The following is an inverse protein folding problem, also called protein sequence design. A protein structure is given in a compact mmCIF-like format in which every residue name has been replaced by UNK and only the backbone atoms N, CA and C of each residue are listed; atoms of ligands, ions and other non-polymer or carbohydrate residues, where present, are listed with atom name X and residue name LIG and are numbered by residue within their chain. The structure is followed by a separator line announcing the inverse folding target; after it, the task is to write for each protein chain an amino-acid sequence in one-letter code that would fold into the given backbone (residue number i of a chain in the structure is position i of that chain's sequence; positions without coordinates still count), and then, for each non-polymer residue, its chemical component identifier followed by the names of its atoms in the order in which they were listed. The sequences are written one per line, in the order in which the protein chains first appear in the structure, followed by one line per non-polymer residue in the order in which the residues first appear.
data_IF_452091154244
#
_entry.id   IF_452091154244
#
_cell.length_a   1.000
_cell.length_b   1.000
_cell.length_c   1.000
_cell.angle_alpha   90.00
_cell.angle_beta   90.00
_cell.angle_gamma   90.00
#
_symmetry.space_group_name_H-M   'P 1'
#
loop_
_entity.id
_entity.type
_entity.pdbx_description
1 polymer ?
#
# COMPACT_ATOMS: atom_id res chain seq x y z
N UNK A 1 4.15 -11.02 18.78
CA UNK A 1 4.21 -10.66 17.67
C UNK A 1 5.71 -10.78 17.04
N UNK A 2 6.26 -12.26 16.36
CA UNK A 2 7.40 -12.67 15.79
C UNK A 2 7.70 -11.23 15.04
N UNK A 3 9.28 -11.26 15.36
CA UNK A 3 10.19 -10.17 14.73
C UNK A 3 10.26 -10.16 13.06
N UNK A 4 9.54 -9.56 12.20
CA UNK A 4 9.64 -9.70 10.59
C UNK A 4 10.75 -10.07 10.19
N UNK A 5 11.40 -11.65 9.74
CA UNK A 5 12.56 -12.10 8.43
C UNK A 5 11.80 -11.59 7.32
N UNK A 6 13.36 -10.96 6.71
CA UNK A 6 13.36 -11.22 5.32
C UNK A 6 13.25 -12.63 4.28
N UNK A 7 12.54 -13.29 3.13
CA UNK A 7 12.64 -14.45 2.98
C UNK A 7 13.94 -15.05 2.41
N UNK A 8 14.60 -13.36 2.12
CA UNK A 8 15.88 -13.99 1.57
C UNK A 8 17.23 -13.63 2.52
N UNK A 9 17.01 -13.42 3.57
CA UNK A 9 17.75 -12.68 4.94
C UNK A 9 18.83 -11.49 3.80
N UNK A 10 18.35 -10.40 2.98
CA UNK A 10 18.73 -9.33 2.91
C UNK A 10 19.39 -10.02 1.71
N UNK A 11 19.74 -10.49 0.89
CA UNK A 11 20.46 -11.17 -0.39
C UNK A 11 20.62 -10.23 -1.53
N UNK A 12 21.76 -9.85 -2.10
CA UNK A 12 21.98 -8.96 -3.13
C UNK A 12 23.08 -10.07 -3.83
N UNK A 13 22.73 -9.01 -5.45
CA UNK A 13 23.70 -9.61 -6.46
C UNK A 13 23.92 -8.35 -7.47
N UNK A 14 25.17 -8.20 -7.44
CA UNK A 14 25.75 -6.80 -8.51
C UNK A 14 26.87 -7.35 -9.81
N UNK A 15 25.63 -7.19 -10.88
CA UNK A 15 26.21 -7.59 -11.89
C UNK A 15 25.99 -6.99 -13.23
N UNK A 16 25.13 -7.20 -14.00
CA UNK A 16 24.70 -6.17 -15.64
C UNK A 16 23.63 -5.72 -14.94
N UNK A 17 22.68 -6.08 -13.50
CA UNK A 17 22.10 -5.07 -12.81
C UNK A 17 22.34 -5.19 -11.06
N UNK A 18 22.07 -3.95 -10.50
CA UNK A 18 21.83 -4.41 -9.22
C UNK A 18 20.48 -5.05 -8.75
N UNK A 19 20.80 -6.25 -8.17
CA UNK A 19 19.21 -6.96 -7.27
C UNK A 19 19.55 -6.84 -5.92
N UNK A 20 18.91 -6.45 -4.98
CA UNK A 20 18.75 -6.46 -3.37
C UNK A 20 16.76 -7.12 -3.71
N UNK A 21 17.24 -7.76 -2.20
CA UNK A 21 15.71 -7.59 -1.44
C UNK A 21 15.65 -6.20 -0.86
N UNK A 22 14.42 -6.18 -0.71
CA UNK A 22 13.92 -4.57 0.03
C UNK A 22 13.38 -4.43 1.53
N UNK A 23 13.46 -6.19 2.18
CA UNK A 23 12.53 -6.20 3.70
C UNK A 23 11.18 -6.27 2.97
N UNK A 24 10.73 -6.62 4.37
CA UNK A 24 9.02 -6.85 4.43
C UNK A 24 8.68 -5.25 3.70
N UNK A 25 7.46 -5.14 2.89
CA UNK A 25 6.50 -4.26 2.78
C UNK A 25 5.26 -4.80 3.18
N UNK A 26 4.55 -3.30 3.19
CA UNK A 26 3.01 -3.25 3.47
C UNK A 26 2.35 -2.91 2.81
N UNK A 27 1.28 -4.21 2.82
CA UNK A 27 0.85 -4.06 1.30
C UNK A 27 -0.93 -4.23 1.84
N UNK A 28 -1.34 -3.37 1.70
CA UNK A 28 -3.32 -3.12 1.84
C UNK A 28 -4.36 -3.62 0.80
N UNK A 29 -4.92 -4.63 0.31
CA UNK A 29 -5.72 -5.01 -0.50
C UNK A 29 -6.85 -3.91 -0.29
N UNK A 30 -7.40 -2.60 -1.14
CA UNK A 30 -8.73 -2.42 -0.51
C UNK A 30 -9.67 -2.65 -1.89
N UNK A 31 -10.63 -2.87 -1.65
CA UNK A 31 -11.90 -3.21 -2.10
C UNK A 31 -12.90 -2.07 -2.18
N UNK A 32 -13.20 -1.28 -3.56
CA UNK A 32 -14.27 -0.54 -3.09
C UNK A 32 -14.83 0.07 -4.85
N UNK A 33 -16.08 0.28 -4.40
CA UNK A 33 -16.45 0.66 -5.84
C UNK A 33 -17.78 2.07 -5.39
N UNK A 34 -17.38 3.50 -6.36
CA UNK A 34 -18.64 4.06 -6.08
C UNK A 34 -18.34 4.76 -4.59
N UNK A 35 -17.74 4.89 -4.37
CA UNK A 35 -17.69 5.31 -2.62
C UNK A 35 -17.02 6.61 -2.67
N UNK A 36 -18.01 7.77 -2.04
CA UNK A 36 -17.39 9.17 -2.37
C UNK A 36 -16.01 9.35 -1.07
N UNK A 37 -16.36 8.58 -0.06
CA UNK A 37 -15.20 8.20 0.90
C UNK A 37 -13.13 8.45 0.52
N UNK A 38 -13.74 7.55 -0.98
CA UNK A 38 -12.48 6.34 -0.87
C UNK A 38 -10.87 7.11 -1.16
N UNK A 39 -11.22 8.64 -1.75
CA UNK A 39 -9.95 9.73 -1.64
C UNK A 39 -9.95 9.60 -0.30
N UNK A 40 -10.71 10.08 0.81
CA UNK A 40 -10.45 10.22 1.99
C UNK A 40 -10.01 9.23 2.51
N UNK A 41 -9.81 7.86 2.65
CA UNK A 41 -9.26 6.77 3.21
C UNK A 41 -8.34 6.24 2.19
N UNK A 42 -7.61 6.61 1.00
CA UNK A 42 -6.28 6.23 0.35
C UNK A 42 -5.70 7.46 0.72
N UNK A 43 -5.85 8.84 1.48
CA UNK A 43 -4.92 10.01 1.67
C UNK A 43 -4.26 9.52 2.40
N UNK A 44 -5.61 9.20 3.82
CA UNK A 44 -5.23 8.70 5.34
C UNK A 44 -4.42 7.65 5.55
N UNK A 45 -4.43 6.83 4.55
CA UNK A 45 -3.71 5.18 4.70
C UNK A 45 -2.39 5.74 3.65
N UNK A 46 -1.78 6.27 3.00
CA UNK A 46 -1.32 6.62 2.12
C UNK A 46 -0.43 7.65 2.05
N UNK A 47 -1.22 8.93 2.28
CA UNK A 47 -1.01 9.99 1.72
C UNK A 47 -1.08 10.67 0.56
N UNK A 48 -1.51 9.61 -0.66
CA UNK A 48 -1.44 9.94 -1.97
C UNK A 48 -3.23 10.12 -2.63
N UNK A 49 -3.24 10.60 -3.49
CA UNK A 49 -4.31 10.50 -4.16
C UNK A 49 -5.18 8.98 -5.05
N UNK A 50 -6.03 8.61 -5.03
CA UNK A 50 -6.61 7.75 -5.69
C UNK A 50 -6.08 7.87 -7.77
N UNK A 51 -5.51 6.80 -7.68
CA UNK A 51 -4.94 6.63 -9.18
C UNK A 51 -5.85 6.82 -10.47
N UNK A 52 -5.48 7.16 -11.39
CA UNK A 52 -6.33 7.27 -12.50
C UNK A 52 -6.22 5.29 -12.72
N UNK A 53 -6.88 5.31 -13.88
CA UNK A 53 -6.81 3.66 -14.33
C UNK A 53 -5.84 3.29 -14.89
N UNK A 54 -5.60 1.94 -14.50
CA UNK A 54 -4.09 1.20 -15.00
C UNK A 54 -2.60 2.53 -14.79
N UNK A 55 -2.64 3.34 -13.30
CA UNK A 55 -1.73 4.05 -13.07
C UNK A 55 -1.36 3.63 -11.20
N UNK A 56 -0.61 4.34 -11.18
CA UNK A 56 0.25 4.10 -9.73
C UNK A 56 0.58 5.75 -9.13
N UNK A 57 -0.18 6.11 -8.13
CA UNK A 57 0.17 7.68 -7.34
C UNK A 57 1.60 6.95 -6.56
N UNK A 58 2.97 7.49 -6.56
CA UNK A 58 3.60 7.60 -5.77
C UNK A 58 4.12 8.70 -4.28
N UNK A 59 4.15 8.54 -3.03
CA UNK A 59 4.62 9.50 -2.53
C UNK A 59 5.79 8.91 -1.63
N UNK A 60 6.78 9.20 -1.81
CA UNK A 60 8.14 8.48 -1.08
C UNK A 60 7.95 6.73 -1.22
N UNK A 61 7.77 6.22 -0.15
CA UNK A 61 7.78 4.94 0.67
C UNK A 61 6.08 4.33 0.70
N UNK A 62 5.61 5.15 0.19
CA UNK A 62 4.01 4.95 -0.17
C UNK A 62 3.91 4.77 -1.16
N UNK A 63 2.29 3.92 -1.45
CA UNK A 63 1.85 4.21 -3.04
C UNK A 63 0.33 4.01 -3.02
N UNK A 64 -0.32 4.69 -4.23
CA UNK A 64 -1.82 3.49 -4.13
C UNK A 64 -1.74 3.44 -5.67
N UNK A 65 -1.86 1.91 -6.22
CA UNK A 65 -2.06 1.11 -7.53
C UNK A 65 -3.69 1.19 -7.60
N UNK A 66 -3.77 1.48 -9.26
CA UNK A 66 -5.13 0.57 -9.53
C UNK A 66 -4.90 -0.85 -9.53
N UNK A 67 -5.81 -1.39 -9.43
CA UNK A 67 -5.44 -2.91 -10.00
C UNK A 67 -6.98 -3.63 -10.57
N UNK A 68 -8.20 -2.90 -10.28
CA UNK A 68 -9.16 -3.11 -11.15
C UNK A 68 -10.09 -2.58 -10.68
N UNK A 69 -11.19 -1.63 -11.72
CA UNK A 69 -12.30 -0.58 -11.46
C UNK A 69 -13.14 -0.95 -9.58
N UNK A 70 -12.61 -2.11 -9.32
CA UNK A 70 -13.46 -2.12 -7.40
C UNK A 70 -12.09 -2.51 -7.32
N UNK A 71 -10.72 -2.66 -7.14
CA UNK A 71 -9.58 -3.04 -6.34
C UNK A 71 -8.52 -2.14 -6.41
N UNK A 72 -7.63 -1.42 -5.26
CA UNK A 72 -6.43 -0.97 -5.04
C UNK A 72 -5.50 -1.56 -4.42
N UNK A 73 -4.48 -1.41 -4.45
CA UNK A 73 -3.52 -1.76 -3.98
C UNK A 73 -2.49 -0.94 -2.97
N UNK A 74 -2.90 -0.64 -1.59
CA UNK A 74 -2.00 0.52 -0.94
C UNK A 74 -0.94 0.15 -0.58
N UNK A 75 0.72 0.28 -0.88
CA UNK A 75 1.76 0.40 -0.39
C UNK A 75 2.43 1.51 0.73
N UNK A 76 2.55 0.73 2.09
CA UNK A 76 2.97 1.38 2.97
C UNK A 76 4.23 0.31 3.80
N UNK A 77 4.81 1.30 4.27
CA UNK A 77 6.48 0.92 5.69
C UNK A 77 5.62 -0.38 6.06
N UNK A 78 6.06 -1.58 6.17
CA UNK A 78 5.19 -2.92 6.87
C UNK A 78 4.75 -2.88 8.72
N UNK A 79 5.70 -2.07 9.38
CA UNK A 79 5.51 -1.69 10.52
C UNK A 79 3.91 -0.46 11.12
N UNK A 80 3.52 0.23 10.02
CA UNK A 80 2.84 0.78 9.73
C UNK A 80 1.29 0.57 8.80
N UNK A 81 1.16 -0.99 8.99
CA UNK A 81 0.30 -1.87 8.00
C UNK A 81 -1.11 -1.33 9.24
N UNK A 82 -0.83 -1.68 10.52
CA UNK A 82 -2.14 -1.53 11.22
C UNK A 82 -2.82 -0.36 11.69
N UNK A 83 -1.54 0.62 11.60
CA UNK A 83 -2.27 1.80 11.13
C UNK A 83 -2.89 2.63 10.03
N UNK A 84 -2.48 2.02 8.81
CA UNK A 84 -2.97 2.35 7.87
C UNK A 84 -4.40 1.32 7.75
N UNK A 85 -4.72 0.14 8.04
CA UNK A 85 -5.90 -0.12 8.72
C UNK A 85 -6.83 0.25 9.38
N UNK A 86 -6.64 1.02 10.52
CA UNK A 86 -7.32 1.56 11.44
C UNK A 86 -7.98 3.47 10.86
N UNK A 87 -6.97 3.74 10.18
CA UNK A 87 -7.21 4.99 9.51
C UNK A 87 -7.85 4.65 8.16
N UNK A 88 -8.53 3.94 7.47
CA UNK A 88 -9.11 3.42 6.53
C UNK A 88 -10.69 2.91 7.01
N UNK A 89 -10.35 2.56 8.24
CA UNK A 89 -11.67 1.60 8.62
C UNK A 89 -12.74 3.42 9.24
N UNK A 90 -11.84 3.84 10.47
CA UNK A 90 -12.46 5.35 10.49
C UNK A 90 -12.69 6.35 9.12
N UNK A 91 -12.35 6.33 8.45
CA UNK A 91 -12.18 6.66 6.88
C UNK A 91 -13.90 6.38 6.51
N UNK A 92 -14.02 5.22 6.77
CA UNK A 92 -15.01 4.75 5.61
C UNK A 92 -16.10 3.99 6.71
N UNK A 93 -15.94 4.75 7.58
CA UNK A 93 -17.23 4.02 8.63
C UNK A 93 -18.28 4.66 8.69
N UNK A 94 -19.58 3.58 8.43
CA UNK A 94 -20.56 3.85 7.70
C UNK A 94 -20.95 3.71 6.46
N UNK A 95 -20.04 3.49 5.33
CA UNK A 95 -19.98 3.35 4.14
C UNK A 95 -19.44 1.76 3.81
N UNK A 96 -19.05 1.57 4.43
CA UNK A 96 -18.61 -0.27 4.23
C UNK A 96 -19.35 -1.55 5.16
#
# INVERSE_FOLDING_TARGET
MSDPVSALQGARFDGFAQIREIGPVGMITLRAKGLKSLDKAVKAAVGTKVPAQRRIEVNADRACAWMSPDEYLLILPHAEVAAGLAAIAAALSGQH
#
